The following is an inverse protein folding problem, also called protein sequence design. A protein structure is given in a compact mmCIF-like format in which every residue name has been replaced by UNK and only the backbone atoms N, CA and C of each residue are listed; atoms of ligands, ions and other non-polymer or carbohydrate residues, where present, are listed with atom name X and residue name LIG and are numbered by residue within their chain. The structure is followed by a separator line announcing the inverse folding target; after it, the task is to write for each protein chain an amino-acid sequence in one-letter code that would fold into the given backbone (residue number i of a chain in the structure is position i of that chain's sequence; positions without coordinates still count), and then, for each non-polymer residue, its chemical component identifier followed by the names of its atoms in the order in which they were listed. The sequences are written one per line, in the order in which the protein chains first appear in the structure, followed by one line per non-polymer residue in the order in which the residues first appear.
data_IF_141836214607
#
_entry.id   IF_141836214607
#
_cell.length_a   1.000
_cell.length_b   1.000
_cell.length_c   1.000
_cell.angle_alpha   90.00
_cell.angle_beta   90.00
_cell.angle_gamma   90.00
#
_symmetry.space_group_name_H-M   'P 1'
#
loop_
_entity.id
_entity.type
_entity.pdbx_description
1 polymer ?
#
# COMPACT_ATOMS: atom_id res chain seq x y z
N UNK A 1 -12.89 6.27 9.38
CA UNK A 1 -12.39 6.38 7.85
C UNK A 1 -10.71 5.48 7.91
N UNK A 2 -11.08 5.19 7.25
CA UNK A 2 -9.33 4.67 6.68
C UNK A 2 -8.66 5.41 5.43
N UNK A 3 -7.61 5.06 5.47
CA UNK A 3 -6.95 5.21 4.22
C UNK A 3 -6.19 4.27 3.30
N UNK A 4 -6.51 3.65 2.43
CA UNK A 4 -5.83 2.40 1.55
C UNK A 4 -5.03 3.19 0.54
N UNK A 5 -3.67 2.79 0.59
CA UNK A 5 -2.80 2.88 -0.59
C UNK A 5 -2.69 1.93 -1.55
N UNK A 6 -2.77 1.75 -2.60
CA UNK A 6 -2.51 1.15 -3.88
C UNK A 6 -1.08 1.31 -4.43
N UNK A 7 -0.26 0.58 -3.82
CA UNK A 7 1.11 0.60 -4.39
C UNK A 7 1.83 -0.32 -5.05
N UNK A 8 2.15 0.70 -6.36
CA UNK A 8 2.81 -0.44 -7.33
C UNK A 8 3.97 -0.28 -7.69
N UNK A 9 4.89 -1.83 -7.21
CA UNK A 9 6.33 -1.72 -7.11
C UNK A 9 7.18 -1.68 -7.88
N UNK A 10 8.55 -1.87 -8.11
CA UNK A 10 9.49 -1.80 -9.43
C UNK A 10 9.61 -3.11 -9.64
N UNK A 11 9.61 -3.95 -10.45
CA UNK A 11 9.69 -4.96 -11.17
C UNK A 11 10.96 -5.79 -9.93
N UNK A 12 10.74 -6.57 -9.62
CA UNK A 12 11.70 -7.81 -8.62
C UNK A 12 11.35 -6.99 -6.88
N UNK A 13 11.28 -5.59 -6.60
CA UNK A 13 11.02 -5.21 -5.44
C UNK A 13 9.88 -6.24 -4.57
N UNK A 14 10.43 -6.49 -3.38
CA UNK A 14 9.50 -6.94 -2.36
C UNK A 14 8.88 -5.79 -1.13
N UNK A 15 7.66 -6.26 -0.39
CA UNK A 15 6.86 -5.74 0.25
C UNK A 15 7.97 -5.20 1.42
N UNK A 16 9.08 -5.89 1.72
CA UNK A 16 9.67 -5.45 2.78
C UNK A 16 10.90 -4.46 2.45
N UNK A 17 10.76 -3.98 1.68
CA UNK A 17 11.37 -2.96 0.66
C UNK A 17 10.46 -1.69 0.96
N UNK A 18 9.19 -1.97 1.33
CA UNK A 18 8.47 -0.93 1.14
C UNK A 18 7.94 0.06 2.36
N UNK A 19 7.78 -0.89 3.46
CA UNK A 19 7.49 -0.70 4.63
C UNK A 19 8.69 -1.15 5.90
N UNK A 20 9.18 -0.77 6.86
CA UNK A 20 10.30 -1.67 7.76
C UNK A 20 9.26 -1.73 8.84
N UNK A 21 10.02 -3.32 9.47
CA UNK A 21 8.72 -3.33 10.61
C UNK A 21 8.23 -2.36 11.67
N UNK A 22 9.16 -1.47 12.08
CA UNK A 22 9.03 -0.37 12.73
C UNK A 22 7.55 0.29 12.12
N UNK A 23 7.68 1.23 10.86
CA UNK A 23 6.58 1.22 10.09
C UNK A 23 5.36 1.14 10.54
N UNK A 24 5.27 -0.35 10.06
CA UNK A 24 4.26 -1.13 10.36
C UNK A 24 3.53 -1.65 11.41
N UNK A 25 4.58 -1.52 12.35
CA UNK A 25 4.53 -1.64 14.25
C UNK A 25 3.63 -0.38 14.77
N UNK A 26 4.56 0.74 14.39
CA UNK A 26 4.08 2.34 14.51
C UNK A 26 2.56 2.48 14.22
N UNK A 27 2.30 2.55 12.97
CA UNK A 27 1.37 2.74 12.18
C UNK A 27 0.10 1.75 12.08
N UNK A 28 0.50 1.01 12.84
CA UNK A 28 -0.86 -0.92 12.64
C UNK A 28 -0.78 -0.98 11.04
N UNK A 29 -0.25 -0.37 10.50
CA UNK A 29 -0.53 -1.06 8.77
C UNK A 29 -0.49 -2.38 8.53
N UNK A 30 -1.51 -2.60 7.64
CA UNK A 30 -1.68 -3.67 6.97
C UNK A 30 -1.70 -3.61 5.80
N UNK A 31 -0.69 -4.60 5.05
CA UNK A 31 -0.45 -4.82 3.79
C UNK A 31 -0.98 -6.00 3.10
N UNK A 32 -1.24 -5.93 2.35
CA UNK A 32 -2.40 -7.07 1.60
C UNK A 32 -1.90 -7.05 -0.02
N UNK A 33 -1.85 -8.30 -0.35
CA UNK A 33 -2.62 -8.62 -2.25
C UNK A 33 -3.70 -7.89 -2.59
N UNK A 34 -3.89 -7.61 -3.76
CA UNK A 34 -5.36 -6.99 -4.40
C UNK A 34 -6.19 -8.96 -3.68
N UNK A 35 -5.49 -9.84 -3.89
CA UNK A 35 -6.98 -11.43 -3.84
C UNK A 35 -6.88 -11.35 -2.24
N UNK A 36 -5.93 -10.69 -1.40
CA UNK A 36 -6.57 -10.41 0.25
C UNK A 36 -7.67 -9.30 0.36
N UNK A 37 -7.58 -8.18 -0.21
CA UNK A 37 -7.71 -6.92 -0.39
C UNK A 37 -9.24 -7.29 -0.61
N UNK A 38 -9.53 -8.28 -1.74
CA UNK A 38 -10.96 -8.50 -2.35
C UNK A 38 -11.49 -9.73 -1.24
N UNK A 39 -10.76 -10.30 -0.27
CA UNK A 39 -11.74 -11.33 0.79
C UNK A 39 -12.01 -10.46 2.02
N UNK A 40 -11.50 -9.12 1.88
CA UNK A 40 -11.49 -8.27 3.24
C UNK A 40 -13.11 -7.21 2.97
N UNK A 41 -13.52 -7.54 1.19
CA UNK A 41 -14.28 -6.52 0.81
C UNK A 41 -13.97 -5.11 0.31
N UNK A 42 -12.59 -4.96 0.00
CA UNK A 42 -12.48 -3.94 -1.33
C UNK A 42 -12.80 -4.19 -2.12
N UNK A 43 -13.22 -3.49 -3.15
CA UNK A 43 -13.67 -3.93 -4.73
C UNK A 43 -13.22 -3.05 -5.21
N UNK A 44 -12.90 -2.76 -6.33
CA UNK A 44 -12.90 -1.99 -7.70
C UNK A 44 -10.84 -1.82 -8.07
N UNK A 45 -10.27 -2.75 -7.35
CA UNK A 45 -8.87 -2.82 -7.55
C UNK A 45 -8.55 -4.17 -8.45
N UNK A 46 -8.34 -3.42 -9.89
CA UNK A 46 -7.75 -3.69 -11.06
C UNK A 46 -6.03 -4.03 -11.12
N UNK A 47 -5.59 -5.16 -11.54
CA UNK A 47 -3.93 -4.80 -11.41
C UNK A 47 -3.91 -4.08 -13.10
N UNK A 48 -2.71 -2.95 -13.09
CA UNK A 48 -2.72 -2.69 -14.24
C UNK A 48 -1.72 -3.76 -15.08
N UNK A 49 -1.78 -3.97 -16.07
CA UNK A 49 -1.01 -4.55 -16.96
C UNK A 49 0.34 -3.74 -17.24
N UNK A 50 1.48 -4.63 -17.49
CA UNK A 50 2.61 -3.79 -17.45
C UNK A 50 3.41 -3.64 -16.16
N UNK A 51 2.48 -3.24 -15.19
CA UNK A 51 2.86 -2.82 -13.40
C UNK A 51 3.57 -3.99 -13.02
N UNK A 52 4.43 -3.96 -11.95
CA UNK A 52 4.72 -5.13 -10.93
C UNK A 52 4.06 -5.43 -10.07
N UNK A 53 4.47 -6.10 -9.21
CA UNK A 53 3.74 -6.96 -8.48
C UNK A 53 2.92 -5.63 -7.39
N UNK A 54 1.68 -5.68 -6.83
CA UNK A 54 0.82 -4.16 -6.52
C UNK A 54 0.46 -5.13 -4.71
N UNK A 55 0.63 -4.16 -4.07
CA UNK A 55 0.41 -4.14 -2.79
C UNK A 55 -0.76 -2.87 -2.02
N UNK A 56 -1.34 -3.50 -1.28
CA UNK A 56 -2.27 -2.25 -0.67
C UNK A 56 -2.00 -2.05 0.61
N UNK A 57 -1.81 -1.22 1.14
CA UNK A 57 -1.46 -1.03 2.44
C UNK A 57 -2.70 0.02 2.88
N UNK A 58 -3.41 -0.97 4.20
CA UNK A 58 -4.04 -0.18 5.04
C UNK A 58 -3.95 0.77 5.98
N UNK A 59 -4.31 1.82 6.72
CA UNK A 59 -3.87 2.46 7.63
C UNK A 59 -5.00 3.19 7.96
N UNK A 60 -5.03 3.81 9.54
CA UNK A 60 -5.81 4.70 9.66
C UNK A 60 -5.64 5.76 9.24
N UNK A 61 -6.60 7.07 8.85
CA UNK A 61 -6.44 8.39 7.82
C UNK A 61 -5.44 8.95 9.10
N UNK A 62 -5.25 9.35 10.19
CA UNK A 62 -4.49 10.07 10.70
C UNK A 62 -2.74 9.64 10.78
N UNK A 63 -2.28 8.40 10.28
CA UNK A 63 -0.90 8.12 9.80
C UNK A 63 -1.04 7.93 8.49
N UNK A 64 -1.51 8.22 7.38
CA UNK A 64 -1.99 8.24 6.21
C UNK A 64 -0.72 9.06 5.82
N UNK A 65 -0.66 10.84 6.23
CA UNK A 65 0.35 11.36 5.96
C UNK A 65 1.78 11.08 6.22
N UNK A 66 2.05 10.04 7.18
CA UNK A 66 3.25 9.03 7.42
C UNK A 66 3.30 8.61 6.23
N UNK A 67 2.60 7.23 6.41
CA UNK A 67 2.75 6.55 4.98
C UNK A 67 2.65 7.07 3.51
N UNK A 68 1.87 8.20 3.67
CA UNK A 68 2.95 8.76 1.76
C UNK A 68 3.81 9.28 1.70
N UNK A 69 4.82 9.86 2.97
CA UNK A 69 6.17 10.04 3.05
C UNK A 69 6.88 9.02 2.50
N UNK A 70 6.39 8.33 3.26
CA UNK A 70 7.19 6.91 3.43
C UNK A 70 7.30 6.40 1.54
N UNK A 71 6.27 6.50 0.85
CA UNK A 71 6.07 5.68 -0.56
C UNK A 71 6.75 7.21 -1.00
N UNK A 72 6.98 7.96 -1.12
CA UNK A 72 7.34 8.87 -1.90
C UNK A 72 9.14 8.75 -1.89
N UNK A 73 9.76 8.79 -0.50
CA UNK A 73 11.01 8.58 -0.72
C UNK A 73 11.38 7.04 -0.96
N UNK A 74 10.84 5.83 -1.53
CA UNK A 74 11.50 4.59 -1.42
C UNK A 74 11.04 4.79 -2.98
N UNK A 75 12.57 4.09 -3.21
CA UNK A 75 12.84 3.58 -4.51
C UNK A 75 12.41 2.17 -4.78
N UNK A 76 11.60 1.47 -4.11
CA UNK A 76 10.73 0.23 -4.56
C UNK A 76 9.95 0.72 -5.01
N UNK A 77 9.10 2.02 -4.84
CA UNK A 77 7.69 2.10 -5.36
C UNK A 77 7.81 2.85 -7.13
N UNK A 78 6.93 2.61 -7.81
CA UNK A 78 7.17 3.21 -9.29
C UNK A 78 6.29 4.08 -9.67
N UNK A 79 4.72 3.77 -8.41
CA UNK A 79 3.59 4.47 -8.23
C UNK A 79 2.86 4.38 -7.23
N UNK A 80 2.00 5.06 -6.57
CA UNK A 80 0.91 4.64 -6.00
C UNK A 80 -0.39 5.47 -5.56
N UNK A 81 -1.44 5.34 -5.41
CA UNK A 81 -2.81 6.30 -5.21
C UNK A 81 -3.33 5.91 -4.00
N UNK A 82 -4.15 6.72 -3.45
CA UNK A 82 -4.12 6.68 -2.15
C UNK A 82 -5.77 7.02 -2.28
N UNK A 83 -6.42 5.73 -1.71
CA UNK A 83 -8.02 5.89 -1.70
C UNK A 83 -8.61 6.47 -0.09
N UNK A 84 -9.86 6.89 -0.45
CA UNK A 84 -10.45 6.93 1.41
C UNK A 84 -11.37 6.21 1.80
N UNK A 85 -11.51 5.25 2.96
CA UNK A 85 -12.83 4.62 2.51
C UNK A 85 -13.41 4.93 3.97
N UNK A 86 -14.26 5.29 3.72
CA UNK A 86 -15.57 5.53 5.04
C UNK A 86 -16.81 4.98 5.40
#
# INVERSE_FOLDING_TARGET
MLAVFEVYLVRGKTTEEILSAEIIKETSAQVMTIDEAKKVGFAGLEPMEGVGEVRLIAVAQRDAPWIHRTLEGSSAVASFRMHEVG
#
